data_IF_670169137360
#
_entry.id   IF_670169137360
#
_cell.length_a   1.000
_cell.length_b   1.000
_cell.length_c   1.000
_cell.angle_alpha   90.00
_cell.angle_beta   90.00
_cell.angle_gamma   90.00
#
_symmetry.space_group_name_H-M   'P 1'
#
loop_
_entity.id
_entity.type
_entity.pdbx_description
1 polymer ?
#
# COMPACT_ATOMS: atom_id res chain seq x y z
N UNK A 1 -1.54 -12.78 -6.61
CA UNK A 1 -2.50 -12.46 -7.89
C UNK A 1 -3.60 -11.45 -7.18
N UNK A 2 -4.47 -12.26 -6.53
CA UNK A 2 -6.15 -11.01 -6.28
C UNK A 2 -5.73 -9.76 -6.32
N UNK A 3 -4.87 -9.32 -5.16
CA UNK A 3 -4.45 -8.01 -4.89
C UNK A 3 -4.26 -6.84 -6.14
N UNK A 4 -3.01 -7.54 -6.99
CA UNK A 4 -2.84 -7.31 -8.40
C UNK A 4 -3.54 -6.79 -8.82
N UNK A 5 -4.97 -8.04 -9.23
CA UNK A 5 -5.74 -7.41 -10.11
C UNK A 5 -6.67 -6.81 -9.27
N UNK A 6 -7.10 -6.73 -7.62
CA UNK A 6 -7.90 -5.46 -7.86
C UNK A 6 -7.24 -4.14 -7.90
N UNK A 7 -6.24 -3.88 -7.64
CA UNK A 7 -5.14 -2.94 -7.68
C UNK A 7 -5.15 -2.04 -8.81
N UNK A 8 -4.94 -3.09 -10.22
CA UNK A 8 -5.29 -2.91 -11.60
C UNK A 8 -7.06 -1.94 -11.94
N UNK A 9 -7.89 -3.00 -11.25
CA UNK A 9 -8.98 -2.54 -11.61
C UNK A 9 -9.49 -1.02 -10.76
N UNK A 10 -8.79 -1.03 -9.79
CA UNK A 10 -9.11 0.40 -8.95
C UNK A 10 -8.03 1.66 -9.70
N UNK A 11 -7.91 0.88 -10.71
CA UNK A 11 -6.83 2.00 -11.40
C UNK A 11 -5.34 2.48 -10.98
N UNK A 12 -4.72 1.33 -10.65
CA UNK A 12 -3.03 1.15 -10.87
C UNK A 12 -2.61 1.11 -12.21
N UNK A 13 -2.07 1.58 -13.08
CA UNK A 13 -1.45 1.71 -14.25
C UNK A 13 -0.64 0.76 -14.62
N UNK A 14 0.16 0.21 -13.17
CA UNK A 14 0.83 -1.28 -13.57
C UNK A 14 0.68 -2.14 -12.09
N UNK A 15 1.03 -3.18 -12.44
CA UNK A 15 1.07 -4.04 -11.03
C UNK A 15 2.03 -5.20 -11.16
N UNK A 16 2.73 -5.62 -10.44
CA UNK A 16 3.58 -6.25 -10.60
C UNK A 16 4.56 -7.31 -9.29
N UNK A 17 4.20 -8.84 -10.13
CA UNK A 17 4.34 -9.66 -8.92
C UNK A 17 5.85 -9.98 -9.43
N UNK A 18 6.68 -9.29 -8.05
CA UNK A 18 7.94 -9.59 -7.46
C UNK A 18 8.44 -10.76 -7.59
N UNK A 19 7.87 -11.92 -7.66
CA UNK A 19 8.22 -13.05 -7.59
C UNK A 19 8.42 -13.85 -9.44
N UNK A 20 7.52 -13.20 -10.12
CA UNK A 20 7.81 -13.31 -11.42
C UNK A 20 8.29 -12.59 -12.22
N UNK A 21 8.31 -11.15 -12.18
CA UNK A 21 8.82 -10.43 -13.04
C UNK A 21 10.04 -8.96 -12.05
N UNK A 22 10.81 -8.77 -12.24
CA UNK A 22 11.91 -7.78 -12.23
C UNK A 22 10.70 -6.41 -12.02
N UNK A 23 11.00 -5.74 -11.01
CA UNK A 23 10.44 -4.06 -10.94
C UNK A 23 11.27 -3.46 -12.38
N UNK A 24 12.58 -3.16 -12.12
CA UNK A 24 13.61 -2.94 -13.26
C UNK A 24 12.92 -3.12 -14.45
N UNK A 25 12.36 -3.91 -15.02
CA UNK A 25 12.07 -4.63 -16.38
C UNK A 25 11.27 -3.82 -17.28
N UNK A 26 9.79 -3.46 -15.77
CA UNK A 26 8.27 -3.15 -15.79
C UNK A 26 8.51 -1.73 -16.17
N UNK A 27 9.49 -1.06 -15.31
CA UNK A 27 9.81 0.47 -15.34
C UNK A 27 10.18 0.46 -16.27
N UNK A 28 11.59 -0.18 -17.36
CA UNK A 28 11.84 -0.26 -18.50
C UNK A 28 10.87 -0.04 -19.81
N UNK A 29 10.21 -1.01 -19.63
CA UNK A 29 9.11 -0.80 -20.37
C UNK A 29 7.97 0.40 -20.46
N UNK A 30 7.75 0.63 -19.27
CA UNK A 30 7.18 1.90 -19.33
C UNK A 30 7.35 3.02 -19.45
N UNK A 31 8.67 3.11 -19.44
CA UNK A 31 9.82 4.24 -20.36
C UNK A 31 10.07 5.04 -19.11
N UNK A 32 9.81 4.45 -17.96
CA UNK A 32 10.48 5.18 -16.57
C UNK A 32 12.10 4.74 -16.13
N UNK A 33 12.67 6.00 -16.89
CA UNK A 33 14.33 5.67 -17.07
C UNK A 33 14.87 5.95 -15.10
N UNK A 34 14.36 7.24 -14.83
CA UNK A 34 15.05 7.85 -13.69
C UNK A 34 14.83 6.95 -12.18
N UNK A 35 13.70 6.19 -12.17
CA UNK A 35 12.86 5.73 -11.20
C UNK A 35 11.35 6.96 -10.57
N UNK A 36 10.82 6.29 -9.68
CA UNK A 36 9.33 6.83 -8.62
C UNK A 36 9.91 8.00 -7.71
N UNK A 37 9.32 9.21 -8.47
CA UNK A 37 8.69 10.37 -7.35
C UNK A 37 8.61 10.35 -5.90
N UNK A 38 7.60 9.01 -5.81
CA UNK A 38 6.86 9.16 -4.41
C UNK A 38 7.00 7.49 -4.54
N UNK A 39 7.66 7.22 -3.46
CA UNK A 39 7.07 5.64 -3.03
C UNK A 39 6.35 5.27 -1.46
N UNK A 40 5.37 4.28 -1.17
CA UNK A 40 4.95 4.74 -0.08
C UNK A 40 4.69 2.80 0.18
N UNK A 41 5.93 2.72 1.24
CA UNK A 41 6.01 0.94 2.22
C UNK A 41 4.90 1.52 3.46
N UNK A 42 3.77 0.27 2.89
CA UNK A 42 2.71 0.28 4.04
C UNK A 42 2.64 -1.17 3.81
N UNK A 43 3.11 -2.46 3.33
CA UNK A 43 3.53 -3.67 3.65
C UNK A 43 4.01 -4.13 5.12
N UNK A 44 5.55 -3.31 5.56
CA UNK A 44 6.05 -3.69 6.88
C UNK A 44 7.34 -5.19 5.88
N UNK A 45 6.99 -5.16 4.78
CA UNK A 45 8.08 -6.05 3.90
C UNK A 45 9.17 -5.07 4.17
N UNK A 46 10.59 -6.16 4.17
CA UNK A 46 12.18 -5.43 4.49
C UNK A 46 12.18 -5.43 2.88
N UNK A 47 12.54 -6.51 2.13
CA UNK A 47 12.62 -6.46 0.55
C UNK A 47 11.53 -5.79 0.44
N UNK A 48 10.70 -5.25 0.25
CA UNK A 48 9.86 -4.21 -0.46
C UNK A 48 10.35 -3.20 0.11
N UNK A 49 11.00 -2.60 1.23
CA UNK A 49 11.70 -1.50 1.71
C UNK A 49 12.78 -1.11 0.29
N UNK A 50 13.45 -2.67 0.49
CA UNK A 50 14.67 -2.01 -0.48
C UNK A 50 14.68 -1.96 -1.57
N UNK A 51 13.97 -2.64 -2.61
CA UNK A 51 13.47 -2.20 -4.07
C UNK A 51 13.02 -1.34 -4.07
N UNK A 52 12.02 -0.56 -2.75
CA UNK A 52 11.57 0.33 -3.44
C UNK A 52 13.31 1.84 -3.23
N UNK A 53 13.68 2.42 -2.05
CA UNK A 53 14.86 2.69 -2.03
C UNK A 53 15.59 2.90 -3.26
N UNK A 54 15.98 1.50 -3.44
CA UNK A 54 17.25 1.08 -4.80
C UNK A 54 16.18 1.49 -6.71
N UNK A 55 14.92 1.91 -6.08
CA UNK A 55 14.13 2.20 -7.78
C UNK A 55 13.36 3.95 -7.50
N UNK A 56 13.85 4.18 -6.44
CA UNK A 56 13.35 5.93 -6.86
C UNK A 56 14.39 6.94 -7.38
N UNK A 57 14.23 7.64 -7.81
CA UNK A 57 14.73 8.83 -8.88
C UNK A 57 15.13 9.54 -7.13
N UNK A 58 16.75 10.47 -7.57
CA UNK A 58 17.12 11.39 -7.00
C UNK A 58 16.42 12.09 -6.45
N UNK A 59 16.43 12.41 -5.16
CA UNK A 59 15.71 13.55 -4.52
C UNK A 59 13.90 12.74 -4.22
N UNK A 60 13.64 11.52 -4.83
CA UNK A 60 12.55 11.15 -4.50
C UNK A 60 12.22 10.94 -2.83
N UNK A 61 10.75 10.68 -2.83
CA UNK A 61 10.34 10.69 -1.40
C UNK A 61 9.25 9.08 -1.06
N UNK A 62 10.00 8.82 0.07
CA UNK A 62 9.26 7.43 1.05
C UNK A 62 8.43 8.03 1.84
N UNK A 63 7.23 7.53 1.87
CA UNK A 63 6.34 7.30 3.06
C UNK A 63 6.47 5.85 3.75
N UNK A 64 7.07 5.83 5.15
CA UNK A 64 7.11 4.73 5.90
C UNK A 64 5.92 4.58 6.49
N UNK A 65 4.92 3.99 6.36
CA UNK A 65 3.68 3.18 7.28
C UNK A 65 3.87 2.03 8.00
N UNK A 66 4.49 1.06 7.15
CA UNK A 66 4.68 -0.33 7.29
C UNK A 66 5.52 -0.73 8.52
N UNK A 67 5.11 -1.71 9.93
CA UNK A 67 5.58 -1.86 10.27
C UNK A 67 6.86 -2.88 10.76
N UNK A 68 8.06 -2.62 9.98
CA UNK A 68 9.28 -3.43 9.65
C UNK A 68 9.81 -3.80 10.63
N UNK A 69 10.03 -5.22 10.79
CA UNK A 69 11.18 -6.54 11.36
C UNK A 69 12.16 -5.06 12.16
N UNK A 70 12.30 -5.31 13.62
CA UNK A 70 13.78 -4.65 14.03
C UNK A 70 14.97 -4.42 13.50
N UNK A 71 15.18 -5.47 13.40
CA UNK A 71 16.49 -5.82 12.52
C UNK A 71 16.68 -5.77 10.75
N UNK A 72 15.27 -4.66 10.46
CA UNK A 72 15.77 -4.62 8.96
C UNK A 72 17.10 -3.66 8.72
N UNK A 73 17.74 -4.07 7.47
CA UNK A 73 18.45 -3.21 7.31
C UNK A 73 17.81 -2.01 6.04
N UNK A 74 18.36 -0.85 6.51
CA UNK A 74 18.02 0.28 5.31
C UNK A 74 19.63 0.65 4.55
N UNK A 75 19.74 0.62 3.40
CA UNK A 75 21.08 1.12 2.55
C UNK A 75 20.69 2.27 2.85
N UNK A 76 21.73 2.92 3.87
CA UNK A 76 21.78 4.31 4.09
C UNK A 76 22.90 4.67 3.09
N UNK A 77 23.59 4.24 2.70
CA UNK A 77 24.72 4.56 1.50
C UNK A 77 23.75 5.38 0.30
N UNK A 78 22.78 4.37 -0.20
CA UNK A 78 21.98 4.74 -1.20
C UNK A 78 20.98 5.93 -0.83
N UNK A 79 20.66 5.78 0.48
CA UNK A 79 19.34 7.48 0.37
C UNK A 79 20.13 8.41 0.35
N UNK A 80 21.62 8.29 0.80
CA UNK A 80 22.01 9.55 1.22
C UNK A 80 22.88 10.05 -0.08
N UNK A 81 23.26 8.75 -1.21
CA UNK A 81 23.76 9.60 -2.72
C UNK A 81 22.66 10.02 -3.35
N UNK A 82 21.38 9.44 -3.04
CA UNK A 82 20.21 9.68 -4.30
C UNK A 82 19.66 10.87 -3.37
N UNK A 83 20.08 11.31 -2.00
CA UNK A 83 19.61 12.45 -1.57
C UNK A 83 17.94 12.30 -1.03
N UNK A 84 17.50 10.82 -0.96
CA UNK A 84 15.95 10.31 -0.30
C UNK A 84 15.45 11.15 0.43
N UNK A 85 14.12 11.45 0.78
CA UNK A 85 13.55 11.84 2.14
C UNK A 85 12.99 10.82 2.59
N UNK A 86 13.20 9.96 3.16
CA UNK A 86 12.42 9.20 4.38
C UNK A 86 11.75 9.71 4.94
N UNK A 87 9.91 9.86 5.38
CA UNK A 87 9.50 9.89 6.61
C UNK A 87 8.34 9.04 6.65
N UNK A 88 8.76 8.90 8.24
CA UNK A 88 7.48 7.93 9.08
C UNK A 88 6.50 8.65 9.45
N UNK A 89 5.09 7.44 8.71
CA UNK A 89 4.03 8.24 9.16
C UNK A 89 3.28 7.07 10.10
N UNK A 90 2.99 8.43 11.59
CA UNK A 90 2.46 7.70 12.85
C UNK A 90 1.07 8.20 12.64
N UNK A 91 0.11 7.43 13.04
CA UNK A 91 -1.46 8.23 13.22
C UNK A 91 -1.73 9.04 12.37
N UNK A 92 -2.34 9.65 12.51
CA UNK A 92 -3.08 11.22 11.66
C UNK A 92 -3.02 12.26 12.21
N UNK A 93 -3.19 13.14 10.99
CA UNK A 93 -3.74 14.88 11.60
C UNK A 93 -5.00 14.93 11.48
N UNK A 94 -6.04 14.00 12.91
CA UNK A 94 -7.22 14.26 12.98
C UNK A 94 -8.18 15.31 12.07
N UNK A 95 -8.06 16.27 12.25
CA UNK A 95 -8.96 17.58 11.45
C UNK A 95 -8.07 17.68 10.12
N UNK A 96 -7.48 17.74 9.89
CA UNK A 96 -6.86 18.14 8.17
C UNK A 96 -6.82 16.81 7.76
N UNK A 97 -6.52 15.66 7.82
CA UNK A 97 -6.36 14.45 6.58
C UNK A 97 -7.72 13.88 6.68
N UNK A 98 -8.12 13.73 7.66
CA UNK A 98 -10.40 13.60 7.59
C UNK A 98 -10.68 14.32 7.16
N UNK A 99 -10.84 15.70 6.97
CA UNK A 99 -11.27 16.69 6.22
C UNK A 99 -10.46 16.94 4.74
N UNK A 100 -9.59 16.35 4.17
CA UNK A 100 -9.10 16.06 3.27
C UNK A 100 -9.97 15.17 2.80
N UNK A 101 -9.66 13.82 3.27
CA UNK A 101 -10.04 12.21 2.96
C UNK A 101 -11.71 12.92 2.48
N UNK A 102 -12.59 13.32 3.35
CA UNK A 102 -14.06 13.38 3.06
C UNK A 102 -14.26 14.41 1.66
N UNK A 103 -13.04 15.60 1.93
CA UNK A 103 -13.64 16.27 0.43
C UNK A 103 -13.03 15.24 -0.75
N UNK A 104 -12.25 14.67 -0.59
CA UNK A 104 -12.03 13.48 -1.68
C UNK A 104 -12.91 12.77 -2.14
N UNK A 105 -13.58 11.98 -1.37
CA UNK A 105 -14.71 10.88 -1.76
C UNK A 105 -15.94 12.02 -1.91
N UNK A 106 -16.34 13.34 -1.51
CA UNK A 106 -16.91 13.56 -1.98
C UNK A 106 -17.04 14.12 -3.49
N UNK A 107 -15.79 14.45 -3.90
CA UNK A 107 -15.51 14.46 -5.17
C UNK A 107 -15.18 13.86 -6.07
N UNK A 108 -15.69 12.35 -5.81
CA UNK A 108 -15.69 11.22 -6.50
C UNK A 108 -14.62 10.01 -6.61
N UNK A 109 -14.07 10.07 -5.54
CA UNK A 109 -13.17 9.13 -4.84
C UNK A 109 -13.82 7.80 -4.55
N UNK A 110 -14.06 6.83 -5.33
CA UNK A 110 -14.70 5.85 -5.09
C UNK A 110 -13.89 4.84 -4.90
N UNK A 111 -14.01 4.79 -3.59
CA UNK A 111 -13.09 3.19 -2.12
C UNK A 111 -13.98 2.17 -1.75
N UNK A 112 -15.61 2.26 -2.44
CA UNK A 112 -16.37 1.19 -2.37
C UNK A 112 -15.69 0.21 -2.40
N UNK A 113 -15.00 -0.60 -3.51
CA UNK A 113 -14.73 -1.37 -4.45
C UNK A 113 -13.55 -2.08 -3.27
N UNK A 114 -12.82 -1.57 -2.78
CA UNK A 114 -11.60 -1.97 -1.81
C UNK A 114 -11.97 -3.28 -0.89
N UNK A 115 -13.50 -2.59 -0.59
CA UNK A 115 -14.29 -3.31 0.09
C UNK A 115 -14.70 -4.98 -0.26
N UNK A 116 -13.83 -6.07 0.12
CA UNK A 116 -14.36 -7.32 -1.07
C UNK A 116 -15.34 -8.32 -0.52
N UNK A 117 -15.47 -7.67 0.89
CA UNK A 117 -16.05 -9.04 2.03
C UNK A 117 -16.73 -8.49 2.56
N UNK A 118 -17.75 -8.66 3.34
CA UNK A 118 -18.57 -8.58 4.50
C UNK A 118 -19.11 -9.93 4.86
N UNK A 119 -19.10 -9.87 6.28
CA UNK A 119 -19.53 -10.61 7.06
C UNK A 119 -20.18 -10.17 8.31
N UNK A 120 -21.32 -11.01 8.61
CA UNK A 120 -22.03 -10.77 10.35
C UNK A 120 -20.97 -10.85 11.20
N UNK A 121 -21.05 -9.80 12.57
CA UNK A 121 -20.19 -10.36 13.41
C UNK A 121 -19.96 -11.65 13.97
N UNK A 122 -21.08 -12.11 14.00
CA UNK A 122 -21.28 -13.66 14.74
C UNK A 122 -20.31 -14.56 13.57
N UNK A 123 -20.24 -14.67 12.16
CA UNK A 123 -19.10 -15.12 11.36
C UNK A 123 -17.44 -14.66 11.70
N UNK A 124 -17.15 -13.53 12.17
CA UNK A 124 -15.89 -13.04 12.44
C UNK A 124 -14.69 -13.80 11.97
N UNK A 125 -14.68 -15.04 12.38
CA UNK A 125 -13.62 -16.20 12.10
C UNK A 125 -13.26 -16.49 10.66
N UNK A 126 -14.63 -16.28 9.70
CA UNK A 126 -14.27 -16.49 8.59
C UNK A 126 -14.04 -15.49 7.89
N UNK A 127 -13.83 -13.64 8.63
CA UNK A 127 -13.45 -12.65 8.08
C UNK A 127 -12.12 -12.50 8.06
N UNK A 128 -11.16 -13.09 9.47
CA UNK A 128 -9.81 -13.08 9.84
C UNK A 128 -9.51 -14.28 8.73
N UNK A 129 -10.52 -15.36 8.31
CA UNK A 129 -9.72 -16.72 7.25
C UNK A 129 -9.24 -15.82 5.95
N UNK A 130 -10.71 -15.16 5.33
CA UNK A 130 -10.26 -14.12 4.48
C UNK A 130 -9.29 -13.10 4.12
N UNK A 131 -8.51 -12.29 5.08
CA UNK A 131 -7.67 -11.63 5.75
C UNK A 131 -6.77 -12.60 5.25
N UNK A 132 -6.07 -13.56 5.98
CA UNK A 132 -4.97 -14.53 6.50
C UNK A 132 -4.70 -14.96 4.21
N UNK A 133 -5.90 -15.67 4.05
CA UNK A 133 -5.52 -16.47 2.89
C UNK A 133 -5.03 -15.14 1.79
N UNK A 134 -4.91 -14.21 1.87
CA UNK A 134 -4.91 -13.53 1.04
C UNK A 134 -5.50 -12.78 -0.38
N UNK A 135 -6.91 -13.71 -0.46
CA UNK A 135 -7.98 -12.95 -1.30
C UNK A 135 -8.78 -12.04 -0.74
N UNK A 136 -7.91 -11.02 -0.24
CA UNK A 136 -9.14 -10.00 0.01
C UNK A 136 -8.46 -8.43 -0.11
N UNK A 137 -9.44 -7.71 -0.34
CA UNK A 137 -8.93 -6.34 0.10
C UNK A 137 -9.32 -5.96 1.31
N UNK A 138 -10.45 -4.92 1.65
CA UNK A 138 -10.91 -4.70 2.84
C UNK A 138 -12.19 -5.36 3.33
N UNK A 139 -11.93 -6.27 4.50
CA UNK A 139 -13.07 -7.04 5.39
C UNK A 139 -13.41 -6.13 5.96
N UNK A 140 -15.13 -6.07 6.17
CA UNK A 140 -16.07 -5.24 7.50
C UNK A 140 -17.02 -6.24 7.79
N UNK A 141 -16.91 -6.05 9.22
CA UNK A 141 -17.46 -6.80 9.89
C UNK A 141 -19.26 -6.24 10.38
N UNK A 142 -20.25 -6.75 9.84
CA UNK A 142 -21.02 -6.01 10.09
C UNK A 142 -22.01 -6.16 11.39
N UNK A 143 -22.42 -5.16 12.27
CA UNK A 143 -22.69 -5.35 13.75
C UNK A 143 -24.21 -4.69 13.67
N UNK A 144 -25.23 -4.92 12.29
CA UNK A 144 -26.27 -3.87 12.39
C UNK A 144 -27.34 -5.10 13.11
N UNK A 145 -27.27 -5.80 13.03
CA UNK A 145 -27.73 -7.50 13.52
C UNK A 145 -27.71 -7.99 15.11
N UNK A 146 -27.15 -6.99 15.89
CA UNK A 146 -26.55 -7.50 17.30
C UNK A 146 -27.36 -7.48 18.00
N UNK A 147 -28.76 -6.28 17.95
CA UNK A 147 -29.38 -5.61 19.16
C UNK A 147 -30.68 -6.31 18.69
N UNK A 148 -31.34 -7.67 17.85
CA UNK A 148 -32.54 -8.60 18.03
C UNK A 148 -32.24 -9.27 19.17
#
# INVERSE_FOLDING_TARGET
>A
PYRLDLAKKLGATETVNLKERKLTDVMREVGMTEGFDVGMEMSGNAAGLSDMINNMKHGGKIALLGLLPKDTHVDMETVIFNGLNLRGIYGRKVWDTWYKMTTMIQSGLDIAPVITHRFDIRDYEKGFEAMISGQSGKVVLDWTHIND
#
